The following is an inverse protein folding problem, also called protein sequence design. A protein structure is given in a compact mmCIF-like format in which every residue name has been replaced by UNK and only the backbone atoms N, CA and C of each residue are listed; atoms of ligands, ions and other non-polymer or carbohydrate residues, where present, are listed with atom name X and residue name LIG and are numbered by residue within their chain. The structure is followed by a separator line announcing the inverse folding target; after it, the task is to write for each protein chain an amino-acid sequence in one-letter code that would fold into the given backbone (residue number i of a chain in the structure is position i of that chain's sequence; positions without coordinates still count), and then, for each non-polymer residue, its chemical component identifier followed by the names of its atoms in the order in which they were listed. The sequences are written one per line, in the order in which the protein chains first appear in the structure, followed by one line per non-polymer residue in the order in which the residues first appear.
data_IF_357476576172
#
_entry.id   IF_357476576172
#
_cell.length_a   1.000
_cell.length_b   1.000
_cell.length_c   1.000
_cell.angle_alpha   90.00
_cell.angle_beta   90.00
_cell.angle_gamma   90.00
#
_symmetry.space_group_name_H-M   'P 1'
#
loop_
_entity.id
_entity.type
_entity.pdbx_description
1 polymer ?
#
# COMPACT_ATOMS: atom_id res chain seq x y z
N UNK A 1 -11.96 -8.28 -29.33
CA UNK A 1 -13.00 -8.06 -27.98
C UNK A 1 -13.97 -7.45 -28.24
N UNK A 2 -15.19 -8.14 -28.63
CA UNK A 2 -16.45 -7.77 -29.35
C UNK A 2 -17.38 -7.14 -28.45
N UNK A 3 -17.74 -5.78 -28.28
CA UNK A 3 -18.67 -5.22 -28.03
C UNK A 3 -19.85 -5.97 -27.64
N UNK A 4 -20.27 -6.08 -26.72
CA UNK A 4 -21.59 -6.91 -25.99
C UNK A 4 -22.94 -5.85 -25.92
N UNK A 5 -23.89 -5.71 -26.79
CA UNK A 5 -24.90 -4.99 -26.84
C UNK A 5 -25.72 -5.47 -25.41
N UNK A 6 -25.90 -6.51 -24.69
CA UNK A 6 -26.53 -6.81 -23.58
C UNK A 6 -25.87 -5.98 -22.02
N UNK A 7 -24.88 -5.83 -22.14
CA UNK A 7 -23.83 -5.01 -21.50
C UNK A 7 -24.23 -3.44 -21.10
N UNK A 8 -23.69 -2.85 -22.82
CA UNK A 8 -24.18 -1.58 -22.63
C UNK A 8 -25.95 -1.17 -22.45
N UNK A 9 -27.06 -1.95 -22.67
CA UNK A 9 -28.24 -1.79 -22.05
C UNK A 9 -28.30 -2.27 -20.74
N UNK A 10 -27.28 -2.59 -19.99
CA UNK A 10 -27.39 -2.89 -18.50
C UNK A 10 -27.04 -1.36 -17.75
N UNK A 11 -25.40 -0.69 -18.78
CA UNK A 11 -25.21 0.38 -18.13
C UNK A 11 -26.40 1.12 -18.81
N UNK A 12 -26.74 1.59 -19.94
CA UNK A 12 -27.82 2.92 -20.19
C UNK A 12 -28.49 3.27 -19.31
N UNK A 13 -29.11 1.95 -18.63
CA UNK A 13 -30.50 1.76 -17.92
C UNK A 13 -30.23 2.02 -16.31
N UNK A 14 -28.77 1.95 -16.26
CA UNK A 14 -28.28 2.32 -14.68
C UNK A 14 -28.81 3.55 -14.16
N UNK A 15 -29.62 3.55 -12.82
CA UNK A 15 -30.03 4.94 -12.15
C UNK A 15 -28.85 5.77 -11.84
N UNK A 16 -29.05 6.82 -12.62
CA UNK A 16 -27.98 7.81 -11.90
C UNK A 16 -26.65 7.62 -12.91
N UNK A 17 -26.40 6.98 -13.86
CA UNK A 17 -25.61 7.07 -14.81
C UNK A 17 -24.90 8.17 -15.76
N UNK A 18 -23.79 8.32 -15.93
CA UNK A 18 -23.15 9.04 -16.50
C UNK A 18 -22.90 8.72 -18.07
N UNK A 19 -23.42 9.44 -19.08
CA UNK A 19 -23.46 8.90 -20.66
C UNK A 19 -22.83 9.94 -21.32
N UNK A 20 -22.42 11.38 -21.20
CA UNK A 20 -21.89 12.29 -21.49
C UNK A 20 -20.33 11.94 -22.15
N UNK A 21 -19.99 10.73 -21.63
CA UNK A 21 -18.15 10.57 -22.62
C UNK A 21 -18.49 8.43 -22.61
N UNK A 22 -18.37 8.09 -23.99
CA UNK A 22 -18.34 7.26 -24.61
C UNK A 22 -17.30 6.85 -24.36
N UNK A 23 -15.59 7.11 -23.65
CA UNK A 23 -14.73 6.56 -23.28
C UNK A 23 -14.75 6.16 -21.85
N UNK A 24 -16.41 6.52 -21.02
CA UNK A 24 -16.49 6.07 -19.88
C UNK A 24 -16.97 5.05 -19.51
N UNK A 25 -17.47 4.50 -20.67
CA UNK A 25 -19.00 3.65 -20.52
C UNK A 25 -18.09 2.01 -21.30
N UNK A 26 -18.02 0.58 -20.60
CA UNK A 26 -17.37 0.03 -21.33
C UNK A 26 -18.17 -1.05 -22.15
N UNK A 27 -17.64 -1.29 -23.27
CA UNK A 27 -18.50 -1.49 -24.30
C UNK A 27 -18.50 -3.56 -24.25
N UNK A 28 -17.16 -3.67 -23.76
CA UNK A 28 -16.81 -5.23 -23.70
C UNK A 28 -16.55 -5.51 -22.36
N UNK A 29 -16.04 -6.78 -21.49
CA UNK A 29 -15.80 -7.37 -20.76
C UNK A 29 -14.01 -7.08 -20.44
N UNK A 30 -13.67 -6.68 -21.27
CA UNK A 30 -11.98 -5.80 -21.18
C UNK A 30 -12.39 -4.31 -20.83
N UNK A 31 -13.19 -4.19 -21.34
CA UNK A 31 -12.84 -2.66 -20.55
C UNK A 31 -13.80 -2.37 -19.30
N UNK A 32 -14.57 -3.47 -19.29
CA UNK A 32 -15.47 -3.79 -17.73
C UNK A 32 -14.36 -3.94 -16.85
N UNK A 33 -13.33 -4.67 -17.47
CA UNK A 33 -12.22 -5.23 -15.92
C UNK A 33 -10.69 -3.79 -16.27
N UNK A 34 -11.11 -3.34 -17.00
CA UNK A 34 -10.28 -2.14 -17.07
C UNK A 34 -10.94 -0.61 -15.43
N UNK A 35 -12.37 -0.63 -16.51
CA UNK A 35 -13.25 0.44 -15.65
C UNK A 35 -13.53 -0.08 -13.69
N UNK A 36 -13.56 -1.39 -13.39
CA UNK A 36 -13.35 -2.00 -12.11
C UNK A 36 -11.78 -1.06 -10.93
N UNK A 37 -11.36 -1.16 -11.63
CA UNK A 37 -9.81 -1.40 -11.30
C UNK A 37 -9.61 0.69 -11.36
N UNK A 38 -10.17 1.16 -12.67
CA UNK A 38 -10.14 2.93 -12.80
C UNK A 38 -11.19 3.76 -11.54
N UNK A 39 -11.98 2.58 -11.73
CA UNK A 39 -13.26 3.25 -10.35
C UNK A 39 -12.14 3.72 -9.41
N UNK A 40 -11.41 2.48 -8.55
CA UNK A 40 -11.12 2.39 -7.40
C UNK A 40 -9.49 3.70 -7.55
N UNK A 41 -9.04 3.93 -8.21
CA UNK A 41 -8.10 4.61 -8.66
C UNK A 41 -8.38 5.85 -8.90
N UNK A 42 -9.32 6.34 -9.34
CA UNK A 42 -10.09 7.81 -9.47
C UNK A 42 -10.61 8.29 -7.93
N UNK A 43 -11.31 7.11 -7.01
CA UNK A 43 -11.71 7.27 -5.92
C UNK A 43 -10.79 7.86 -4.52
N UNK A 44 -9.61 6.94 -5.12
CA UNK A 44 -8.71 7.23 -4.02
C UNK A 44 -7.57 8.79 -4.34
N UNK A 45 -7.68 8.63 -5.72
CA UNK A 45 -6.87 9.80 -6.51
C UNK A 45 -6.95 11.23 -6.37
N UNK A 46 -6.29 12.22 -6.15
CA UNK A 46 -6.69 13.58 -6.21
C UNK A 46 -7.33 14.12 -7.40
N UNK A 47 -7.71 14.10 -8.15
CA UNK A 47 -8.44 14.32 -9.53
C UNK A 47 -9.86 14.60 -8.68
N UNK A 48 -10.69 14.95 -9.86
CA UNK A 48 -12.80 15.41 -9.70
C UNK A 48 -12.98 13.39 -9.85
N UNK A 49 -13.57 12.77 -9.06
CA UNK A 49 -14.05 11.70 -8.97
C UNK A 49 -15.41 11.87 -9.24
N UNK A 50 -16.01 11.32 -9.86
CA UNK A 50 -17.31 11.49 -10.14
C UNK A 50 -18.17 10.26 -9.85
N UNK A 51 -18.80 10.13 -9.12
CA UNK A 51 -19.28 8.93 -8.84
C UNK A 51 -20.26 8.49 -9.71
N UNK A 52 -20.81 9.61 -10.60
CA UNK A 52 -21.97 9.09 -11.75
C UNK A 52 -21.02 7.98 -12.85
N UNK A 53 -20.32 8.24 -13.44
CA UNK A 53 -19.37 7.43 -14.39
C UNK A 53 -19.13 6.10 -14.21
N UNK A 54 -19.34 5.71 -12.64
CA UNK A 54 -19.03 3.88 -12.55
C UNK A 54 -20.62 3.63 -11.61
N UNK A 55 -21.47 3.86 -11.85
CA UNK A 55 -22.82 3.54 -11.29
C UNK A 55 -23.17 2.21 -11.82
N UNK A 56 -23.05 1.89 -12.89
CA UNK A 56 -23.06 0.46 -13.42
C UNK A 56 -22.49 -0.38 -12.56
N UNK A 57 -20.93 -0.42 -11.83
CA UNK A 57 -20.38 -1.40 -10.83
C UNK A 57 -21.50 -1.43 -9.56
N UNK A 58 -22.60 -0.51 -9.16
CA UNK A 58 -23.56 -1.05 -8.32
C UNK A 58 -25.11 -1.32 -8.60
N UNK A 59 -24.97 -1.58 -10.08
CA UNK A 59 -26.52 -2.15 -10.36
C UNK A 59 -26.12 -3.80 -10.63
N UNK A 60 -27.14 -4.18 -9.39
CA UNK A 60 -27.37 -5.61 -9.48
C UNK A 60 -27.15 -6.33 -10.72
N UNK A 61 -28.40 -5.88 -11.70
CA UNK A 61 -28.45 -6.62 -13.15
C UNK A 61 -26.97 -6.62 -13.85
N UNK A 62 -25.88 -6.35 -13.74
CA UNK A 62 -24.55 -6.51 -13.95
C UNK A 62 -23.60 -7.34 -13.38
N UNK A 63 -24.19 -8.27 -12.59
CA UNK A 63 -23.55 -9.33 -11.87
C UNK A 63 -23.09 -10.73 -12.63
N UNK A 64 -23.37 -10.98 -13.99
CA UNK A 64 -22.61 -11.63 -14.38
C UNK A 64 -21.44 -11.48 -14.85
N UNK A 65 -21.47 -9.96 -16.16
CA UNK A 65 -20.55 -9.64 -16.59
C UNK A 65 -19.85 -9.21 -15.12
N UNK A 66 -20.03 -8.50 -14.52
CA UNK A 66 -19.36 -8.28 -13.77
C UNK A 66 -18.38 -9.33 -12.49
N UNK A 67 -18.37 -10.50 -12.18
CA UNK A 67 -18.17 -12.02 -11.61
C UNK A 67 -16.84 -12.17 -13.16
N UNK A 68 -17.40 -12.44 -14.48
CA UNK A 68 -16.42 -12.47 -15.91
C UNK A 68 -14.91 -11.67 -15.56
N UNK A 69 -15.88 -10.37 -15.62
CA UNK A 69 -14.58 -9.43 -15.47
C UNK A 69 -14.15 -9.19 -14.35
N UNK A 70 -13.97 -9.67 -13.05
CA UNK A 70 -13.27 -10.26 -12.03
C UNK A 70 -12.80 -10.79 -12.28
N UNK A 71 -12.88 -12.27 -12.65
CA UNK A 71 -11.88 -13.35 -13.14
C UNK A 71 -11.08 -13.13 -14.27
N UNK A 72 -11.66 -12.65 -15.20
CA UNK A 72 -10.48 -12.24 -16.15
C UNK A 72 -9.01 -11.11 -15.80
N UNK A 73 -9.67 -9.93 -14.75
CA UNK A 73 -8.72 -9.24 -14.54
C UNK A 73 -8.18 -10.20 -12.86
N UNK A 74 -8.31 -10.95 -12.62
CA UNK A 74 -7.48 -11.97 -11.67
C UNK A 74 -6.88 -12.48 -11.99
N UNK A 75 -6.85 -13.16 -13.31
CA UNK A 75 -6.57 -14.13 -13.65
C UNK A 75 -5.25 -13.20 -14.80
N UNK A 76 -5.40 -12.16 -15.06
CA UNK A 76 -4.58 -11.35 -15.82
C UNK A 76 -3.38 -10.67 -14.77
N UNK A 77 -3.74 -10.33 -13.94
CA UNK A 77 -3.11 -9.79 -12.71
C UNK A 77 -2.24 -11.04 -11.99
N UNK A 78 -2.75 -12.26 -12.24
CA UNK A 78 -2.01 -13.28 -11.07
C UNK A 78 -1.15 -14.39 -12.04
N UNK A 79 -1.78 -13.70 -13.64
CA UNK A 79 -0.52 -14.49 -14.57
C UNK A 79 0.89 -13.43 -15.19
N UNK A 80 0.89 -12.03 -14.72
CA UNK A 80 1.53 -11.17 -15.41
C UNK A 80 2.87 -10.67 -13.88
N UNK A 81 1.66 -10.86 -12.89
CA UNK A 81 2.42 -10.35 -11.49
C UNK A 81 2.75 -11.04 -10.42
N UNK A 82 3.74 -10.79 -9.49
CA UNK A 82 4.01 -11.44 -8.21
C UNK A 82 2.86 -11.28 -7.54
N UNK A 83 2.49 -12.17 -6.58
CA UNK A 83 1.19 -11.79 -5.63
C UNK A 83 1.59 -10.54 -4.78
N UNK A 84 2.67 -10.13 -4.59
CA UNK A 84 3.09 -9.09 -3.91
C UNK A 84 2.94 -7.89 -4.12
N UNK A 85 3.33 -7.67 -5.70
CA UNK A 85 3.20 -6.38 -6.03
C UNK A 85 2.26 -5.66 -5.67
N UNK A 86 2.54 -4.35 -6.36
CA UNK A 86 1.66 -2.94 -6.42
C UNK A 86 0.48 -3.24 -6.92
N UNK A 87 0.74 -4.05 -8.06
CA UNK A 87 -0.74 -4.11 -8.81
C UNK A 87 -1.36 -5.24 -8.63
N UNK A 88 -1.06 -6.47 -8.05
CA UNK A 88 -1.85 -7.19 -7.82
C UNK A 88 -2.47 -6.57 -6.40
N UNK A 89 -1.50 -5.73 -5.48
CA UNK A 89 -2.16 -5.40 -4.03
C UNK A 89 -3.37 -4.24 -4.08
N UNK A 90 -2.80 -3.60 -5.55
CA UNK A 90 -4.16 -2.19 -5.46
C UNK A 90 -5.57 -2.94 -6.41
N UNK A 91 -5.45 -4.29 -7.26
CA UNK A 91 -6.58 -4.97 -7.85
C UNK A 91 -7.33 -5.56 -6.07
N UNK A 92 -6.36 -6.45 -5.64
CA UNK A 92 -6.58 -6.89 -3.99
C UNK A 92 -7.50 -5.80 -3.14
N UNK A 93 -7.16 -4.69 -3.18
CA UNK A 93 -7.42 -3.31 -2.25
C UNK A 93 -8.80 -2.92 -3.10
N UNK A 94 -9.03 -3.11 -4.20
CA UNK A 94 -10.23 -2.42 -5.28
C UNK A 94 -11.31 -2.98 -4.65
N UNK A 95 -11.40 -4.25 -4.67
CA UNK A 95 -12.06 -5.67 -4.46
C UNK A 95 -12.74 -5.50 -3.07
N UNK A 96 -12.21 -5.43 -2.22
CA UNK A 96 -12.66 -5.02 -0.79
C UNK A 96 -13.46 -3.93 -0.70
N UNK A 97 -12.96 -2.68 -1.62
CA UNK A 97 -13.43 -1.23 -1.59
C UNK A 97 -14.97 -1.53 -1.95
N UNK A 98 -14.84 -2.28 -3.28
CA UNK A 98 -16.44 -2.92 -3.94
C UNK A 98 -17.30 -3.10 -3.34
N UNK A 99 -16.94 -4.04 -2.47
CA UNK A 99 -17.82 -5.14 -1.62
C UNK A 99 -17.93 -4.40 -0.75
N UNK A 100 -17.35 -3.31 -0.12
CA UNK A 100 -17.75 -2.84 1.05
C UNK A 100 -18.64 -1.90 0.71
N UNK A 101 -18.52 -1.39 -0.48
CA UNK A 101 -19.51 -0.20 -1.18
C UNK A 101 -20.88 -0.83 -1.12
N UNK A 102 -20.96 -1.78 -2.28
CA UNK A 102 -22.62 -2.72 -2.45
C UNK A 102 -22.61 -3.14 -1.48
N UNK A 103 -22.17 -3.69 -0.34
CA UNK A 103 -22.97 -3.74 1.16
C UNK A 103 -23.59 -2.69 2.20
N UNK A 104 -23.06 -1.27 1.66
CA UNK A 104 -23.30 -0.28 2.39
C UNK A 104 -24.62 0.48 1.69
N UNK A 105 -24.57 0.18 0.06
CA UNK A 105 -26.01 0.83 -0.59
C UNK A 105 -27.13 -0.23 -0.66
N UNK A 106 -27.03 -1.74 -0.06
CA UNK A 106 -27.62 -2.61 0.18
C UNK A 106 -29.14 -2.35 0.73
N UNK A 107 -30.41 -2.68 0.21
CA UNK A 107 -31.67 -2.90 1.63
C UNK A 107 -31.34 -3.96 2.45
N UNK A 108 -31.87 -4.03 3.92
CA UNK A 108 -31.17 -4.06 5.35
C UNK A 108 -31.79 -5.42 5.15
N UNK A 109 -32.77 -6.06 4.65
CA UNK A 109 -32.89 -7.64 4.67
C UNK A 109 -32.18 -8.32 3.66
N UNK A 110 -32.13 -7.92 2.18
CA UNK A 110 -31.04 -8.47 1.43
C UNK A 110 -29.35 -9.01 2.16
N UNK A 111 -28.93 -7.15 2.65
CA UNK A 111 -27.88 -7.03 3.52
C UNK A 111 -27.75 -8.53 4.18
N UNK A 112 -28.65 -8.60 4.87
CA UNK A 112 -28.53 -9.74 6.31
C UNK A 112 -28.60 -11.02 5.38
N UNK A 113 -29.47 -11.09 4.91
CA UNK A 113 -29.48 -12.55 4.26
C UNK A 113 -28.30 -12.76 3.35
N UNK A 114 -27.56 -11.90 2.56
CA UNK A 114 -26.09 -12.49 1.85
C UNK A 114 -25.05 -12.33 2.84
N UNK A 115 -24.87 -11.54 4.04
CA UNK A 115 -23.90 -11.48 4.96
C UNK A 115 -24.13 -12.52 5.68
N UNK A 116 -24.81 -13.43 6.46
CA UNK A 116 -25.02 -14.86 6.87
C UNK A 116 -24.48 -16.12 5.32
N UNK A 117 -25.09 -15.83 4.74
CA UNK A 117 -24.23 -17.02 3.81
C UNK A 117 -23.03 -16.41 3.27
N UNK A 118 -22.52 -15.45 3.39
CA UNK A 118 -20.99 -15.15 3.48
C UNK A 118 -20.50 -15.77 4.28
N UNK A 119 -20.90 -15.49 5.69
CA UNK A 119 -20.12 -15.69 6.76
C UNK A 119 -20.56 -17.92 6.75
N UNK A 120 -21.16 -18.17 6.91
CA UNK A 120 -21.42 -19.80 6.47
C UNK A 120 -20.59 -19.92 5.74
N UNK A 121 -20.37 -19.41 4.19
CA UNK A 121 -19.34 -20.49 3.38
C UNK A 121 -17.79 -20.42 3.70
N UNK A 122 -17.23 -18.92 4.52
CA UNK A 122 -15.93 -18.82 4.38
C UNK A 122 -15.51 -18.92 6.10
N UNK A 123 -16.58 -19.53 6.85
CA UNK A 123 -16.32 -18.99 8.09
C UNK A 123 -17.27 -20.27 8.33
N UNK A 124 -17.00 -21.25 9.60
CA UNK A 124 -17.45 -22.03 10.62
C UNK A 124 -19.19 -22.02 10.59
N UNK A 125 -19.77 -20.80 10.34
CA UNK A 125 -21.05 -20.34 10.40
C UNK A 125 -21.12 -18.82 11.17
N UNK A 126 -22.31 -18.60 11.91
CA UNK A 126 -22.08 -16.86 12.67
C UNK A 126 -21.73 -17.19 14.00
N UNK A 127 -20.89 -18.23 14.32
CA UNK A 127 -20.46 -18.22 15.45
C UNK A 127 -19.36 -18.94 15.74
N UNK A 128 -17.71 -18.49 14.75
CA UNK A 128 -16.81 -19.15 13.93
C UNK A 128 -15.74 -19.25 15.18
N UNK A 129 -14.80 -20.17 15.71
CA UNK A 129 -13.50 -19.70 16.58
C UNK A 129 -12.38 -18.89 16.06
N UNK A 130 -12.48 -18.02 17.24
CA UNK A 130 -11.55 -17.08 16.66
C UNK A 130 -10.54 -17.18 15.70
N UNK A 131 -9.66 -18.44 15.91
CA UNK A 131 -8.58 -18.55 14.53
C UNK A 131 -8.76 -18.79 13.67
N UNK A 132 -10.23 -18.58 13.02
CA UNK A 132 -10.64 -18.30 11.79
C UNK A 132 -10.24 -17.27 11.56
N UNK A 133 -10.11 -16.31 12.36
CA UNK A 133 -9.75 -14.50 12.03
C UNK A 133 -8.72 -14.69 12.51
N UNK A 134 -7.37 -15.30 12.41
CA UNK A 134 -5.78 -15.25 12.74
C UNK A 134 -5.91 -14.40 11.53
N UNK A 135 -5.71 -14.66 10.55
CA UNK A 135 -4.88 -13.63 9.39
C UNK A 135 -5.32 -12.17 9.20
N UNK A 136 -6.69 -12.28 9.60
CA UNK A 136 -6.96 -10.99 9.76
C UNK A 136 -6.59 -10.27 10.78
N UNK A 137 -6.60 -10.68 11.98
CA UNK A 137 -5.98 -10.31 13.31
C UNK A 137 -4.38 -10.15 13.01
N UNK A 138 -3.46 -11.32 12.51
CA UNK A 138 -2.07 -10.88 12.03
C UNK A 138 -2.23 -9.26 11.05
N UNK A 139 -2.49 -9.46 10.30
CA UNK A 139 -2.66 -8.12 9.39
C UNK A 139 -3.04 -6.87 9.68
N UNK A 140 -3.50 -6.73 11.12
CA UNK A 140 -4.44 -5.91 11.81
C UNK A 140 -5.47 -5.39 10.88
N UNK A 141 -6.31 -6.24 9.74
CA UNK A 141 -7.23 -5.88 9.37
C UNK A 141 -8.50 -5.48 10.07
N UNK A 142 -8.88 -6.46 11.33
CA UNK A 142 -9.17 -6.75 12.73
C UNK A 142 -8.41 -6.15 14.02
N UNK A 143 -9.04 -6.05 15.17
CA UNK A 143 -8.37 -5.78 16.38
C UNK A 143 -9.02 -6.81 17.50
N UNK A 144 -8.50 -7.88 18.12
CA UNK A 144 -9.02 -8.71 19.19
C UNK A 144 -9.92 -8.04 20.11
N UNK A 145 -9.51 -6.34 20.52
CA UNK A 145 -10.71 -5.96 21.24
C UNK A 145 -11.76 -5.18 20.70
N UNK A 146 -11.91 -5.47 19.37
CA UNK A 146 -12.98 -5.54 18.23
C UNK A 146 -13.91 -6.50 18.68
N UNK A 147 -13.78 -7.65 18.68
CA UNK A 147 -14.68 -9.35 19.18
C UNK A 147 -15.36 -9.12 20.20
N UNK A 148 -16.72 -9.17 20.25
CA UNK A 148 -17.27 -10.15 21.05
C UNK A 148 -17.13 -11.69 21.08
N UNK A 149 -16.32 -11.84 22.12
CA UNK A 149 -15.52 -13.43 22.10
C UNK A 149 -16.58 -14.63 23.41
N UNK A 150 -16.91 -15.38 23.21
CA UNK A 150 -17.65 -16.79 24.32
C UNK A 150 -16.90 -17.38 23.86
N UNK A 151 -16.16 -18.18 24.80
CA UNK A 151 -15.36 -19.59 25.09
C UNK A 151 -14.97 -19.77 23.70
N UNK A 152 -14.12 -19.08 23.50
CA UNK A 152 -13.11 -18.67 22.08
C UNK A 152 -13.60 -18.55 20.49
N UNK A 153 -14.98 -18.46 20.98
CA UNK A 153 -15.70 -18.26 19.84
C UNK A 153 -16.40 -16.52 19.23
N UNK A 154 -16.51 -15.99 18.35
CA UNK A 154 -16.54 -15.20 17.94
C UNK A 154 -18.08 -14.69 17.47
N UNK A 155 -18.68 -13.97 18.06
CA UNK A 155 -20.39 -13.56 18.21
C UNK A 155 -20.51 -12.70 16.99
N UNK A 156 -20.92 -13.54 15.70
CA UNK A 156 -21.24 -12.50 14.54
C UNK A 156 -22.98 -12.90 14.77
N UNK A 157 -23.64 -13.92 14.70
CA UNK A 157 -24.89 -14.09 15.06
C UNK A 157 -25.74 -12.98 15.77
N UNK A 158 -26.43 -12.08 14.86
CA UNK A 158 -27.34 -10.80 15.51
C UNK A 158 -28.71 -11.43 15.63
N UNK A 159 -29.35 -12.33 15.27
CA UNK A 159 -30.73 -13.12 16.12
C UNK A 159 -30.70 -13.58 17.82
N UNK A 160 -29.42 -13.69 18.16
CA UNK A 160 -29.71 -13.87 19.75
C UNK A 160 -29.46 -12.91 20.43
N UNK A 161 -28.77 -11.80 19.61
CA UNK A 161 -28.27 -10.09 20.62
C UNK A 161 -29.41 -9.09 20.40
N UNK A 162 -29.61 -9.01 21.51
CA UNK A 162 -30.38 -7.85 21.94
C UNK A 162 -29.75 -5.75 22.24
N UNK A 163 -30.21 -4.75 21.75
CA UNK A 163 -29.58 -3.23 22.06
C UNK A 163 -28.13 -3.11 21.41
N UNK A 164 -27.41 -2.33 22.33
CA UNK A 164 -25.97 -2.15 22.04
C UNK A 164 -25.13 -3.55 21.42
N UNK A 165 -25.32 -4.64 21.39
CA UNK A 165 -24.36 -6.09 21.35
C UNK A 165 -24.76 -5.87 19.49
N UNK A 166 -26.05 -6.10 19.25
CA UNK A 166 -26.62 -6.29 18.03
C UNK A 166 -25.71 -5.12 16.93
N UNK A 167 -25.96 -3.89 16.95
CA UNK A 167 -25.28 -2.58 16.57
C UNK A 167 -23.73 -3.10 16.64
N UNK A 168 -22.84 -3.73 17.26
CA UNK A 168 -21.41 -3.90 17.02
C UNK A 168 -21.54 -4.89 16.45
N UNK A 169 -22.06 -5.89 16.24
CA UNK A 169 -21.82 -6.99 15.21
C UNK A 169 -22.42 -6.80 14.09
N UNK A 170 -23.66 -6.08 13.48
CA UNK A 170 -23.74 -5.42 12.31
C UNK A 170 -22.24 -4.87 11.86
N UNK A 171 -21.94 -3.83 12.52
CA UNK A 171 -20.55 -2.72 12.56
C UNK A 171 -19.37 -3.50 11.92
N UNK A 172 -19.60 -5.40 13.18
CA UNK A 172 -18.18 -6.13 12.85
C UNK A 172 -17.83 -7.20 11.77
N UNK A 173 -19.22 -6.89 10.99
CA UNK A 173 -19.98 -7.60 9.85
C UNK A 173 -19.70 -7.74 8.73
N UNK A 174 -19.87 -6.23 8.88
CA UNK A 174 -19.69 -5.03 7.41
C UNK A 174 -18.37 -4.97 7.60
N UNK A 175 -17.75 -4.95 8.47
CA UNK A 175 -16.37 -4.99 8.66
C UNK A 175 -15.14 -6.16 8.21
N UNK A 176 -15.66 -7.65 8.57
CA UNK A 176 -15.13 -8.63 8.28
C UNK A 176 -15.36 -8.89 7.20
N UNK A 177 -16.55 -9.02 6.27
CA UNK A 177 -17.00 -9.81 5.21
C UNK A 177 -15.73 -8.94 3.81
N UNK A 178 -16.01 -7.85 3.64
CA UNK A 178 -15.00 -7.58 2.59
C UNK A 178 -13.42 -7.90 2.68
N UNK A 179 -13.19 -7.94 4.10
CA UNK A 179 -11.89 -8.83 4.20
C UNK A 179 -11.66 -10.68 3.89
N UNK A 180 -12.72 -11.07 3.93
CA UNK A 180 -12.66 -12.69 4.11
C UNK A 180 -12.86 -12.71 2.28
N UNK A 181 -13.53 -11.61 1.58
CA UNK A 181 -13.31 -11.82 0.10
C UNK A 181 -12.37 -11.62 -0.49
N UNK A 182 -11.30 -10.00 0.25
CA UNK A 182 -9.54 -10.19 -0.36
C UNK A 182 -9.19 -11.45 0.02
N UNK A 183 -9.38 -12.24 0.96
CA UNK A 183 -8.58 -13.27 1.60
C UNK A 183 -8.58 -14.26 0.46
N UNK A 184 -9.90 -14.51 0.20
CA UNK A 184 -10.14 -15.78 -0.94
C UNK A 184 -9.56 -15.25 -2.16
N UNK A 185 -9.81 -13.83 -2.42
CA UNK A 185 -9.16 -13.14 -3.68
C UNK A 185 -7.37 -13.30 -3.95
N UNK A 186 -6.79 -13.51 -2.53
CA UNK A 186 -5.67 -13.30 -2.09
C UNK A 186 -5.07 -14.94 -2.65
N UNK A 187 -6.01 -15.60 -2.11
CA UNK A 187 -5.58 -17.50 -2.31
C UNK A 187 -5.87 -17.50 -3.61
N UNK A 188 -6.69 -17.17 -4.48
CA UNK A 188 -7.14 -17.34 -6.13
C UNK A 188 -5.76 -16.91 -6.63
N UNK A 189 -5.43 -15.71 -6.83
CA UNK A 189 -4.54 -14.72 -7.46
C UNK A 189 -2.94 -15.97 -7.57
N UNK A 190 -2.58 -16.02 -5.55
CA UNK A 190 -2.19 -17.29 -5.72
C UNK A 190 -1.56 -18.11 -6.40
N UNK A 191 -2.86 -19.17 -7.02
CA UNK A 191 -3.00 -20.39 -7.50
C UNK A 191 -2.67 -20.03 -8.46
N UNK A 192 -3.22 -18.67 -10.06
CA UNK A 192 -3.47 -18.19 -10.83
C UNK A 192 -1.82 -18.32 -11.03
N UNK A 193 -1.15 -17.71 -10.54
CA UNK A 193 0.52 -17.03 -10.06
C UNK A 193 1.13 -18.42 -10.45
N UNK A 194 1.29 -19.11 -9.47
CA UNK A 194 1.18 -20.94 -9.37
C UNK A 194 1.49 -21.25 -10.79
N UNK A 195 0.00 -21.12 -11.44
CA UNK A 195 -0.56 -21.76 -12.92
C UNK A 195 0.38 -21.32 -13.70
N UNK A 196 0.29 -20.19 -14.02
CA UNK A 196 1.61 -19.27 -15.08
C UNK A 196 2.82 -19.60 -15.34
N UNK A 197 3.09 -19.77 -13.89
CA UNK A 197 4.69 -20.57 -14.32
C UNK A 197 4.61 -21.62 -14.46
N UNK A 198 3.28 -22.52 -15.33
CA UNK A 198 3.71 -23.46 -15.52
C UNK A 198 2.95 -24.23 -17.11
N UNK A 199 1.83 -22.68 -17.11
CA UNK A 199 1.19 -22.55 -18.46
C UNK A 199 1.23 -21.42 -18.72
N UNK A 200 1.54 -21.24 -20.13
CA UNK A 200 1.74 -20.32 -21.01
C UNK A 200 0.47 -19.35 -20.73
N UNK A 201 0.57 -18.25 -20.31
CA UNK A 201 -0.76 -17.05 -20.21
C UNK A 201 -1.57 -16.73 -21.52
N UNK A 202 -2.58 -16.59 -21.81
CA UNK A 202 -3.21 -16.14 -23.00
C UNK A 202 -2.59 -14.82 -23.35
N UNK A 203 -1.87 -14.37 -24.49
CA UNK A 203 -1.38 -12.56 -24.66
C UNK A 203 -2.43 -11.50 -24.36
N UNK A 204 -3.78 -11.94 -24.38
CA UNK A 204 -4.65 -10.57 -23.98
C UNK A 204 -4.78 -10.51 -22.78
N UNK A 205 -4.65 -11.68 -21.58
CA UNK A 205 -4.32 -11.56 -20.59
C UNK A 205 -3.16 -11.01 -20.24
N UNK A 206 -2.12 -10.94 -20.41
CA UNK A 206 -1.10 -10.09 -20.58
C UNK A 206 -1.21 -8.44 -20.77
N UNK A 207 -1.28 -8.33 -22.16
CA UNK A 207 -2.17 -7.18 -22.40
C UNK A 207 -3.17 -6.14 -21.79
N UNK A 208 -3.91 -6.95 -20.67
CA UNK A 208 -4.91 -6.50 -20.11
C UNK A 208 -4.06 -5.88 -18.65
N UNK A 209 -3.18 -6.72 -18.34
CA UNK A 209 -2.64 -6.62 -16.89
C UNK A 209 -1.32 -5.65 -17.36
N UNK A 210 -0.82 -4.95 -18.19
CA UNK A 210 0.33 -3.81 -18.65
C UNK A 210 -0.71 -2.74 -18.66
N UNK A 211 -1.74 -3.09 -19.31
CA UNK A 211 -2.94 -2.17 -19.44
C UNK A 211 -2.95 -1.49 -18.23
N UNK A 212 -3.54 -2.27 -17.38
CA UNK A 212 -4.11 -2.27 -15.35
C UNK A 212 -2.57 -1.04 -15.18
N UNK A 213 -1.37 -1.65 -15.46
CA UNK A 213 -0.27 -1.10 -14.94
C UNK A 213 0.16 0.18 -15.19
N UNK A 214 -0.03 0.48 -16.40
CA UNK A 214 0.17 2.01 -17.40
C UNK A 214 -1.46 3.08 -16.13
N UNK A 215 -2.23 2.39 -16.35
CA UNK A 215 -3.69 2.93 -15.59
C UNK A 215 -2.71 3.22 -14.09
N UNK A 216 -2.56 2.16 -13.34
CA UNK A 216 -2.24 2.56 -12.01
C UNK A 216 -0.94 3.35 -12.31
N UNK A 217 0.22 3.31 -13.15
CA UNK A 217 1.09 4.28 -13.22
C UNK A 217 0.41 5.73 -13.08
N UNK A 218 -0.88 5.68 -14.31
CA UNK A 218 -0.65 7.30 -14.28
C UNK A 218 -1.47 7.89 -13.40
N UNK A 219 -2.32 7.14 -12.28
CA UNK A 219 -2.78 7.67 -11.15
C UNK A 219 -1.93 7.25 -9.56
N UNK A 220 -0.93 6.47 -10.18
CA UNK A 220 -0.31 6.64 -8.80
C UNK A 220 1.81 7.27 -8.70
N UNK A 221 1.49 7.86 -10.33
CA UNK A 221 3.23 8.57 -9.90
C UNK A 221 2.80 9.73 -9.88
N UNK A 222 3.28 9.92 -8.74
CA UNK A 222 3.95 11.49 -8.17
C UNK A 222 2.98 12.44 -8.03
N UNK A 223 2.37 13.27 -6.77
CA UNK A 223 1.68 13.75 -6.77
C UNK A 223 1.94 15.74 -7.50
N UNK A 224 1.39 15.16 -8.74
CA UNK A 224 2.00 16.58 -9.41
C UNK A 224 0.84 18.01 -8.37
N UNK A 225 0.18 17.93 -7.83
CA UNK A 225 -0.62 18.38 -7.51
C UNK A 225 -0.72 17.87 -5.85
N UNK A 226 0.55 17.88 -5.51
CA UNK A 226 1.07 18.58 -4.15
C UNK A 226 0.79 20.49 -3.91
N UNK A 227 -0.61 20.27 -3.00
CA UNK A 227 -0.61 21.76 -2.59
C UNK A 227 0.73 22.49 -1.92
N UNK A 228 0.99 23.65 -2.33
CA UNK A 228 1.73 24.67 -1.85
C UNK A 228 2.09 23.71 -0.34
N UNK A 229 3.69 23.43 -0.13
CA UNK A 229 4.07 23.16 1.15
C UNK A 229 4.35 21.51 1.37
N UNK A 230 4.06 20.84 -0.08
CA UNK A 230 4.54 19.57 0.20
C UNK A 230 5.91 18.88 -0.30
N UNK A 231 6.67 18.84 0.29
CA UNK A 231 8.08 18.79 -0.29
C UNK A 231 7.75 16.91 -1.68
N UNK A 232 8.25 17.04 -2.55
CA UNK A 232 7.95 15.27 -3.27
C UNK A 232 9.52 14.71 -3.56
N UNK A 233 9.36 13.38 -3.84
CA UNK A 233 10.51 12.53 -4.07
C UNK A 233 11.13 13.07 -5.22
N UNK A 234 12.41 13.49 -4.98
CA UNK A 234 13.10 13.83 -6.32
C UNK A 234 14.79 13.11 -5.80
N UNK A 235 15.50 13.36 -6.51
CA UNK A 235 17.26 13.70 -6.63
C UNK A 235 17.35 13.98 -5.15
N UNK A 236 18.49 13.22 -4.39
CA UNK A 236 18.78 13.76 -3.05
C UNK A 236 19.90 15.00 -3.00
N UNK A 237 19.47 15.88 -2.00
CA UNK A 237 20.23 16.84 -1.98
C UNK A 237 21.38 16.80 -0.71
N UNK A 238 22.49 16.32 -0.84
CA UNK A 238 23.51 15.86 -0.06
C UNK A 238 23.53 17.22 1.16
N UNK A 239 23.74 18.60 0.56
CA UNK A 239 23.88 20.03 1.20
C UNK A 239 22.53 20.04 2.16
N UNK A 240 21.80 19.38 1.99
CA UNK A 240 20.54 19.75 2.93
C UNK A 240 20.51 18.16 3.55
N UNK A 241 21.19 17.39 3.82
CA UNK A 241 21.54 16.35 4.71
C UNK A 241 22.16 16.67 6.31
N UNK A 242 21.53 16.17 7.20
CA UNK A 242 21.59 16.76 8.56
C UNK A 242 23.15 16.07 9.22
N UNK A 243 23.92 16.75 9.77
CA UNK A 243 25.10 16.40 10.25
C UNK A 243 25.40 14.85 10.62
N UNK A 244 24.27 14.46 11.08
CA UNK A 244 24.11 12.95 11.68
C UNK A 244 24.45 11.71 10.34
N UNK A 245 24.06 12.34 9.23
CA UNK A 245 23.67 11.43 8.14
C UNK A 245 24.85 11.77 7.50
N UNK A 246 25.69 12.93 7.10
CA UNK A 246 26.96 13.48 6.54
C UNK A 246 27.88 12.87 7.64
N UNK A 247 28.02 12.55 8.66
CA UNK A 247 28.94 11.56 9.60
C UNK A 247 29.06 10.58 9.42
N UNK A 248 27.78 9.79 8.94
CA UNK A 248 27.70 8.11 8.81
C UNK A 248 28.37 8.30 7.26
N UNK A 249 27.91 9.27 6.05
CA UNK A 249 28.45 8.64 5.22
C UNK A 249 30.03 8.80 4.82
N UNK A 250 30.82 9.78 5.44
CA UNK A 250 32.04 9.85 5.84
C UNK A 250 32.66 8.57 6.29
N UNK A 251 31.68 7.62 6.78
CA UNK A 251 32.60 6.54 7.93
C UNK A 251 32.52 6.29 9.27
N UNK A 252 32.36 5.32 9.71
CA UNK A 252 31.87 4.98 11.38
C UNK A 252 32.83 4.13 11.76
N UNK A 253 33.46 4.77 12.73
CA UNK A 253 34.31 3.75 13.53
C UNK A 253 33.37 2.51 14.23
N UNK A 254 34.26 1.17 14.42
CA UNK A 254 33.96 0.31 15.05
C UNK A 254 33.04 0.11 16.14
N UNK A 255 31.94 -0.66 16.37
CA UNK A 255 30.85 -0.60 17.71
C UNK A 255 29.59 0.13 17.07
N UNK A 256 29.46 0.86 16.12
CA UNK A 256 28.31 1.84 15.92
C UNK A 256 28.07 1.36 14.64
N UNK A 257 28.39 1.07 13.59
CA UNK A 257 28.80 1.08 12.36
C UNK A 257 27.77 0.50 11.77
N UNK A 258 27.24 -0.35 12.18
CA UNK A 258 26.17 -1.76 11.57
C UNK A 258 24.59 -0.64 12.29
N UNK A 259 24.67 -0.20 12.87
CA UNK A 259 23.37 1.03 13.48
C UNK A 259 23.57 2.04 12.64
N UNK A 260 24.71 2.69 12.31
CA UNK A 260 24.88 4.02 11.76
C UNK A 260 23.92 3.38 10.22
N UNK A 261 24.67 2.40 9.35
CA UNK A 261 24.90 1.86 8.40
C UNK A 261 23.08 1.49 7.95
N UNK A 262 23.14 0.37 8.68
CA UNK A 262 22.01 -0.33 8.19
C UNK A 262 20.59 0.01 8.68
N UNK A 263 20.23 1.06 10.21
CA UNK A 263 18.97 1.39 10.70
C UNK A 263 18.79 3.14 10.37
N UNK A 264 20.04 3.95 10.17
CA UNK A 264 20.00 5.03 10.26
C UNK A 264 20.42 5.65 9.09
N UNK A 265 21.05 5.09 7.58
CA UNK A 265 21.69 5.43 6.82
C UNK A 265 20.39 4.70 5.64
N UNK A 266 20.00 3.71 5.56
CA UNK A 266 19.65 3.08 4.80
C UNK A 266 17.67 3.46 4.75
N UNK A 267 16.92 3.58 6.08
CA UNK A 267 16.38 4.48 6.63
C UNK A 267 16.09 5.50 5.93
N UNK A 268 17.07 6.51 6.28
CA UNK A 268 17.51 7.87 5.67
C UNK A 268 17.36 8.08 4.19
N UNK A 269 18.36 7.29 3.53
CA UNK A 269 18.33 7.41 2.39
C UNK A 269 16.86 6.99 1.94
N UNK A 270 16.41 5.50 1.45
CA UNK A 270 15.29 5.94 0.99
C UNK A 270 13.85 6.47 1.06
N UNK A 271 13.76 6.85 2.02
CA UNK A 271 12.87 7.66 2.40
C UNK A 271 13.17 9.07 1.83
N UNK A 272 14.05 9.50 1.79
CA UNK A 272 14.75 11.01 1.48
C UNK A 272 14.49 11.22 0.15
N UNK A 273 14.47 9.58 -1.01
CA UNK A 273 14.83 9.98 -2.12
C UNK A 273 13.08 9.24 -3.01
N UNK A 274 12.49 8.43 -1.97
CA UNK A 274 11.31 7.95 -2.53
C UNK A 274 10.12 8.12 -1.80
N UNK A 275 10.16 8.58 -0.79
CA UNK A 275 9.26 9.03 0.18
C UNK A 275 8.94 10.08 1.27
N UNK A 276 9.43 11.07 0.92
CA UNK A 276 10.25 12.06 2.18
C UNK A 276 8.54 12.51 3.26
N UNK A 277 7.53 12.29 2.87
CA UNK A 277 6.20 12.92 3.34
C UNK A 277 5.71 11.68 4.33
N UNK A 278 6.56 10.64 4.38
CA UNK A 278 6.28 9.21 5.31
C UNK A 278 5.76 9.87 6.58
N UNK A 279 6.02 10.98 7.77
CA UNK A 279 5.14 10.81 8.82
C UNK A 279 3.94 12.39 8.76
N UNK A 280 3.48 12.33 7.25
CA UNK A 280 2.65 12.97 7.15
C UNK A 280 1.04 11.83 7.10
N UNK A 281 1.31 10.82 6.81
CA UNK A 281 0.50 9.92 6.08
C UNK A 281 1.03 8.54 7.28
N UNK A 282 -0.16 8.03 7.50
CA UNK A 282 -0.18 6.73 8.57
C UNK A 282 -0.43 5.37 8.01
N UNK A 283 -0.15 5.47 6.60
CA UNK A 283 -0.48 4.43 5.80
C UNK A 283 0.96 3.51 5.95
N UNK A 284 0.83 2.44 5.96
CA UNK A 284 2.08 1.35 5.04
C UNK A 284 2.45 1.82 3.88
N UNK A 285 3.81 1.78 3.22
CA UNK A 285 3.84 1.74 1.88
C UNK A 285 4.93 1.03 1.57
N UNK A 286 5.00 0.30 0.47
CA UNK A 286 6.36 -0.70 -0.04
C UNK A 286 7.49 0.58 -1.22
N UNK A 287 8.07 -0.03 -1.26
CA UNK A 287 8.69 0.67 -1.82
C UNK A 287 8.74 1.09 -3.46
N UNK A 288 8.07 -0.20 -4.14
CA UNK A 288 7.28 -0.31 -5.41
C UNK A 288 6.29 0.32 -5.61
N UNK A 289 5.51 0.94 -4.65
CA UNK A 289 4.70 2.18 -4.21
C UNK A 289 5.27 3.12 -5.01
N UNK A 290 6.48 3.83 -5.17
CA UNK A 290 7.53 5.09 -5.27
C UNK A 290 8.87 4.48 -6.82
N UNK A 291 9.12 3.46 -6.69
CA UNK A 291 9.94 2.75 -7.23
C UNK A 291 9.48 1.87 -7.81
N UNK A 292 8.48 1.63 -8.99
CA UNK A 292 8.00 0.24 -9.23
C UNK A 292 9.14 -0.94 -9.65
N UNK A 293 10.16 -0.63 -10.43
CA UNK A 293 11.01 -1.32 -11.27
C UNK A 293 12.34 -1.60 -10.22
N UNK A 294 12.56 -0.66 -9.28
CA UNK A 294 13.67 -0.76 -8.24
C UNK A 294 14.75 0.05 -8.72
N UNK A 295 14.50 1.07 -9.92
CA UNK A 295 15.78 1.28 -10.88
C UNK A 295 16.54 2.37 -9.96
N UNK A 296 15.18 3.02 -9.06
CA UNK A 296 16.15 4.09 -8.10
C UNK A 296 16.88 3.38 -6.61
N UNK A 297 16.11 2.57 -6.55
CA UNK A 297 16.30 1.63 -5.21
C UNK A 297 17.69 1.04 -5.82
N UNK A 298 18.24 0.12 -6.26
CA UNK A 298 19.08 0.00 -7.34
C UNK A 298 20.74 0.89 -7.61
N UNK A 299 20.21 1.72 -8.05
CA UNK A 299 20.70 2.61 -9.11
C UNK A 299 21.09 4.23 -8.27
N UNK A 300 20.91 4.58 -7.33
CA UNK A 300 21.00 5.48 -6.50
C UNK A 300 20.70 5.52 -4.78
N UNK A 301 20.36 4.10 -4.79
CA UNK A 301 20.07 4.38 -3.01
C UNK A 301 21.21 3.40 -2.71
N UNK A 302 21.37 2.46 -3.08
CA UNK A 302 22.16 1.16 -2.77
C UNK A 302 23.62 1.32 -2.66
N UNK A 303 23.66 2.00 -3.84
CA UNK A 303 25.72 2.43 -3.85
C UNK A 303 25.95 3.47 -3.05
N UNK A 304 24.87 4.94 -2.95
CA UNK A 304 25.78 5.50 -1.47
C UNK A 304 25.67 4.99 -0.03
N UNK A 305 24.53 3.66 0.39
CA UNK A 305 24.59 2.55 1.29
C UNK A 305 26.16 2.08 1.38
N UNK A 306 26.50 1.37 0.43
CA UNK A 306 27.60 0.58 -0.24
C UNK A 306 28.87 1.52 0.42
N UNK A 307 29.11 2.77 -0.46
CA UNK A 307 30.26 3.45 -0.13
C UNK A 307 30.00 4.37 1.14
N UNK A 308 29.38 4.42 1.81
CA UNK A 308 29.23 4.48 3.63
C UNK A 308 29.84 3.39 4.02
N UNK A 309 29.61 2.10 3.70
CA UNK A 309 29.95 1.43 4.85
C UNK A 309 31.28 0.71 4.33
N UNK A 310 31.81 1.25 2.95
CA UNK A 310 33.31 0.89 2.26
C UNK A 310 34.18 2.00 3.40
N UNK A 311 33.62 2.98 3.54
CA UNK A 311 34.15 4.16 4.10
C UNK A 311 34.42 3.75 6.20
N UNK A 312 33.18 2.91 6.33
CA UNK A 312 33.91 2.18 8.15
C UNK A 312 35.11 2.21 7.93
N UNK A 313 35.92 2.17 9.27
CA UNK A 313 36.77 1.44 9.55
C UNK A 313 36.63 0.65 10.70
N UNK A 314 36.71 -0.73 10.67
CA UNK A 314 37.16 -1.13 9.60
C UNK A 314 35.87 -1.21 8.68
N UNK A 315 36.20 -1.46 7.21
CA UNK A 315 34.90 -1.52 6.44
C UNK A 315 33.70 -2.40 6.46
N UNK A 316 32.39 -2.33 6.62
CA UNK A 316 31.46 -3.03 7.28
C UNK A 316 31.15 -4.14 6.68
N UNK A 317 31.54 -4.79 5.40
CA UNK A 317 31.31 -6.06 4.69
C UNK A 317 32.09 -6.68 4.95
N UNK A 318 33.40 -6.17 4.73
CA UNK A 318 34.53 -7.13 5.27
C UNK A 318 34.57 -7.66 6.30
N UNK A 319 33.98 -6.52 7.51
CA UNK A 319 34.09 -7.67 8.64
C UNK A 319 32.95 -8.38 9.30
N UNK A 320 32.02 -7.73 8.94
CA UNK A 320 30.43 -8.86 8.81
C UNK A 320 29.60 -8.20 7.65
N UNK A 321 29.84 -9.74 7.03
CA UNK A 321 29.45 -9.66 5.16
C UNK A 321 27.47 -9.90 5.59
N UNK A 322 27.30 -9.77 6.49
CA UNK A 322 25.88 -10.86 6.73
C UNK A 322 25.06 -8.98 6.68
N UNK A 323 25.27 -8.09 7.08
CA UNK A 323 24.79 -6.63 6.95
C UNK A 323 24.35 -6.48 5.85
N UNK A 324 24.86 -6.53 4.56
CA UNK A 324 23.71 -6.53 3.04
C UNK A 324 22.53 -7.32 3.43
N UNK A 325 22.27 -8.41 4.09
CA UNK A 325 21.05 -8.72 4.06
C UNK A 325 20.37 -8.13 5.38
N UNK A 326 20.36 -7.33 6.37
CA UNK A 326 19.87 -6.65 6.85
C UNK A 326 20.08 -5.34 5.95
N UNK A 327 20.44 -4.49 5.30
CA UNK A 327 20.06 -3.71 4.72
C UNK A 327 18.56 -4.32 3.45
N UNK A 328 18.64 -5.01 3.01
CA UNK A 328 17.62 -5.56 1.88
C UNK A 328 16.74 -5.64 2.61
N UNK A 329 16.89 -6.31 4.25
CA UNK A 329 15.45 -6.31 5.40
C UNK A 329 14.82 -5.15 5.51
N UNK A 330 15.69 -3.95 5.78
CA UNK A 330 15.25 -2.40 6.24
C UNK A 330 14.32 -2.27 5.20
N UNK A 331 14.95 -2.39 4.06
CA UNK A 331 13.98 -1.66 2.94
C UNK A 331 13.19 -2.47 2.82
N UNK A 332 12.67 -3.48 2.65
CA UNK A 332 11.11 -4.36 3.00
C UNK A 332 11.29 -5.66 2.43
N UNK A 333 12.67 -5.98 2.11
CA UNK A 333 12.48 -6.99 0.71
C UNK A 333 12.91 -8.39 1.79
N UNK A 334 13.07 -8.98 2.68
CA UNK A 334 13.24 -10.07 3.57
C UNK A 334 15.29 -9.67 3.42
N UNK A 335 15.74 -11.54 4.33
CA UNK A 335 17.00 -11.48 3.81
C UNK A 335 17.73 -11.75 2.50
N UNK A 336 17.72 -11.08 2.09
CA UNK A 336 18.46 -11.39 0.29
C UNK A 336 19.66 -10.63 0.03
N UNK A 337 20.26 -10.96 -0.71
CA UNK A 337 21.68 -10.50 -0.90
C UNK A 337 21.26 -9.19 -1.78
N UNK A 338 20.68 -9.18 -2.83
CA UNK A 338 19.72 -7.70 -3.17
C UNK A 338 18.14 -7.88 -3.21
N UNK A 339 17.59 -6.63 -3.20
CA UNK A 339 16.24 -6.37 -3.19
C UNK A 339 15.75 -6.47 -4.77
N UNK A 340 14.68 -7.24 -4.50
CA UNK A 340 13.93 -8.10 -5.65
C UNK A 340 12.16 -7.76 -5.32
N UNK A 341 11.40 -7.54 -6.47
CA UNK A 341 9.82 -7.20 -6.11
C UNK A 341 9.24 -8.76 -5.72
N UNK A 342 9.88 -9.96 -5.83
CA UNK A 342 9.37 -10.80 -5.71
C UNK A 342 8.95 -10.97 -4.00
N UNK A 343 10.34 -10.73 -3.40
CA UNK A 343 10.45 -10.99 -2.08
C UNK A 343 10.09 -9.00 -0.97
N UNK A 344 9.37 -8.49 -1.79
CA UNK A 344 8.60 -7.13 -1.43
C UNK A 344 7.36 -7.08 -0.53
N UNK A 345 8.25 -6.90 0.85
CA UNK A 345 6.86 -7.47 2.15
C UNK A 345 7.23 -8.41 3.07
N UNK A 346 8.25 -9.58 2.55
CA UNK A 346 9.09 -10.26 3.64
C UNK A 346 9.55 -9.76 4.59
N UNK A 347 9.69 -8.63 4.75
CA UNK A 347 10.10 -7.38 5.91
C UNK A 347 9.35 -6.09 5.56
N UNK A 348 9.78 -5.47 7.41
CA UNK A 348 9.31 -4.20 6.69
C UNK A 348 9.93 -3.34 6.22
N UNK A 349 9.67 -2.22 5.49
CA UNK A 349 10.48 -0.72 5.57
C UNK A 349 10.48 -0.10 6.31
N UNK A 350 11.60 -0.16 6.84
CA UNK A 350 12.50 0.84 8.09
C UNK A 350 12.18 2.20 8.00
N UNK A 351 11.58 2.82 8.66
CA UNK A 351 11.73 4.27 8.81
C UNK A 351 12.27 4.91 9.69
N UNK A 352 14.07 5.89 9.63
CA UNK A 352 14.78 6.25 10.04
C UNK A 352 14.38 6.47 11.34
N UNK A 353 15.18 6.18 12.20
CA UNK A 353 15.70 6.61 13.80
C UNK A 353 14.88 7.97 13.96
N UNK A 354 14.29 8.51 15.21
CA UNK A 354 14.47 9.77 15.81
C UNK A 354 15.46 10.12 16.14
N UNK A 355 15.73 11.53 16.13
CA UNK A 355 17.00 12.55 16.65
C UNK A 355 17.08 11.73 18.25
N UNK A 356 16.28 11.53 19.17
CA UNK A 356 16.66 11.02 19.96
C UNK A 356 17.26 9.45 20.32
N UNK A 357 16.39 8.68 19.78
CA UNK A 357 17.36 7.55 19.47
C UNK A 357 18.79 8.19 19.27
N UNK A 358 19.31 8.51 18.03
CA UNK A 358 20.42 9.07 17.06
C UNK A 358 21.42 9.45 18.82
N UNK A 359 20.82 10.10 19.65
CA UNK A 359 21.40 10.67 20.58
C UNK A 359 21.54 9.25 21.57
N UNK A 360 21.00 8.60 21.53
CA UNK A 360 21.25 7.10 22.52
C UNK A 360 22.56 6.32 22.29
N UNK A 361 21.87 5.98 20.61
CA UNK A 361 22.67 4.51 20.27
C UNK A 361 23.76 4.95 19.53
N UNK A 362 23.96 6.37 18.65
CA UNK A 362 25.12 7.02 18.22
C UNK A 362 25.27 8.24 18.49
N UNK A 363 25.98 8.56 19.69
CA UNK A 363 25.85 9.77 20.36
C UNK A 363 27.16 10.54 19.37
N UNK A 364 27.94 9.88 18.84
CA UNK A 364 29.79 10.01 17.98
C UNK A 364 29.02 10.94 16.59
N UNK A 365 27.80 10.25 16.04
CA UNK A 365 27.57 10.81 15.24
C UNK A 365 26.29 12.33 15.34
N UNK A 366 25.92 12.36 16.25
CA UNK A 366 24.85 13.19 16.74
C UNK A 366 25.41 14.54 16.83
N UNK A 367 25.81 15.31 15.64
CA UNK A 367 26.98 16.87 16.38
C UNK A 367 25.43 17.93 15.55
N UNK A 368 24.94 18.35 16.85
CA UNK A 368 23.77 18.93 16.34
C UNK A 368 24.34 20.60 15.71
N UNK A 369 23.54 21.32 14.83
CA UNK A 369 23.84 22.63 14.44
C UNK A 369 21.98 23.44 15.11
N UNK A 370 22.13 24.46 14.95
CA UNK A 370 20.87 25.62 14.98
C UNK A 370 19.43 24.91 14.40
N UNK A 371 19.67 23.88 13.67
CA UNK A 371 18.29 23.56 13.36
C UNK A 371 17.80 21.92 13.67
N UNK A 372 19.05 21.94 14.42
CA UNK A 372 19.16 20.07 14.33
C UNK A 372 18.84 20.64 16.09
N UNK A 373 18.34 21.20 16.53
CA UNK A 373 17.28 21.89 17.76
C UNK A 373 15.78 22.20 17.97
N UNK A 374 15.83 22.44 16.79
CA UNK A 374 14.22 22.70 16.45
C UNK A 374 13.34 21.19 15.81
N UNK A 375 13.69 20.43 15.61
CA UNK A 375 13.56 19.12 14.93
C UNK A 375 14.14 18.21 15.66
N UNK A 376 13.35 17.02 15.76
CA UNK A 376 12.87 15.67 16.31
C UNK A 376 13.24 14.48 15.42
N UNK A 377 13.26 14.42 14.42
CA UNK A 377 13.60 13.40 12.84
C UNK A 377 14.41 13.68 11.76
N UNK A 378 15.83 13.23 11.26
CA UNK A 378 16.62 13.64 10.53
C UNK A 378 16.00 13.91 8.98
N UNK A 379 15.15 13.12 8.92
CA UNK A 379 14.00 13.94 7.48
C UNK A 379 13.18 15.01 7.37
N UNK A 380 12.39 15.28 8.52
CA UNK A 380 12.15 16.47 8.51
C UNK A 380 13.32 17.46 8.74
N UNK A 381 14.56 17.35 9.14
CA UNK A 381 15.81 18.15 9.30
C UNK A 381 15.84 18.49 7.53
N UNK A 382 15.89 17.19 7.00
CA UNK A 382 16.27 17.14 5.55
C UNK A 382 15.31 18.31 4.63
N UNK A 383 14.16 17.52 4.90
CA UNK A 383 13.34 18.54 4.44
C UNK A 383 12.94 20.43 3.88
N UNK A 384 12.77 20.55 5.99
CA UNK A 384 13.20 21.74 6.11
C UNK A 384 14.53 22.53 5.42
N UNK A 385 15.16 21.52 5.95
CA UNK A 385 16.88 22.82 5.36
C UNK A 385 16.54 22.90 3.80
N UNK A 386 15.76 21.89 2.88
CA UNK A 386 15.24 21.46 1.12
C UNK A 386 14.57 22.46 0.78
N UNK A 387 13.97 23.01 1.54
CA UNK A 387 12.33 24.41 1.61
C UNK A 387 13.30 25.09 1.77
N UNK A 388 14.20 25.80 2.73
CA UNK A 388 14.70 26.47 3.27
C UNK A 388 15.62 27.40 2.12
N UNK A 389 16.67 26.11 1.37
CA UNK A 389 17.08 26.88 -0.19
C UNK A 389 15.71 26.80 -0.93
N UNK A 390 14.81 26.42 -1.47
CA UNK A 390 13.90 26.62 -2.13
C UNK A 390 13.09 28.20 -1.65
N UNK A 391 13.15 28.06 -0.44
CA UNK A 391 12.14 29.29 0.03
C UNK A 391 13.00 30.83 0.26
N UNK A 392 14.11 31.07 -0.65
CA UNK A 392 14.27 32.94 -0.95
C UNK A 392 13.20 33.24 -1.81
N UNK A 393 12.39 32.37 -1.56
CA UNK A 393 11.05 33.15 -2.28
C UNK A 393 9.37 32.25 -1.32
N UNK A 394 9.23 33.08 -0.87
CA UNK A 394 7.94 32.64 -0.22
C UNK A 394 7.82 32.59 1.30
N UNK A 395 7.11 32.88 2.53
CA UNK A 395 6.90 33.03 3.53
C UNK A 395 6.00 31.94 3.98
N UNK A 396 5.79 30.93 4.38
CA UNK A 396 4.74 30.26 5.53
C UNK A 396 4.66 28.62 5.61
N UNK A 397 5.54 28.79 7.49
CA UNK A 397 5.07 27.01 7.81
C UNK A 397 4.29 27.46 8.94
N UNK A 398 3.59 25.95 8.95
CA UNK A 398 2.87 25.48 9.65
C UNK A 398 3.70 25.28 11.32
N UNK A 399 3.13 25.97 11.92
CA UNK A 399 3.69 25.07 13.36
C UNK A 399 4.03 24.14 13.94
N UNK A 400 4.60 22.93 14.19
CA UNK A 400 4.53 21.96 14.43
C UNK A 400 3.94 21.71 15.85
N UNK A 401 2.54 20.54 16.42
CA UNK A 401 1.80 20.76 17.25
C UNK A 401 2.82 19.72 18.12
N UNK A 402 3.33 20.62 19.30
CA UNK A 402 3.89 20.73 20.33
C UNK A 402 3.08 19.86 21.29
N UNK A 403 2.26 18.97 21.40
CA UNK A 403 1.16 18.60 22.34
C UNK A 403 2.47 18.32 24.01
N UNK A 404 1.70 18.83 24.81
CA UNK A 404 2.50 18.22 26.03
C UNK A 404 1.53 17.14 26.37
#
# INVERSE_FOLDING_TARGET
MEDDPRLFRIIEHTSGQKLDDDSKIPGSLWELSIKRIEWYLKKRGRGKYNPGYYRFLFNPELAEFDVVAFYILAQAIGARFNPNSRETRIFIESEGELVKERLSTMENHLKERISTSILEELLDGETPHWSQLEKLLENRRIKLTELILKNGKVILDKESQQGRNRHIIEALREKIIPYLIIQETEKYINKVHKMAAKIEPHPTLLELADKIREKISQQFFIPKKAGAGTIRASRLDFDAFPPCIKNTMAGVKAGNRNDAIVLLLTGFLSYARLYPAVFKDRKPHKVSDFDPNLDVTLNEILPLIYEAADNCEPPLFQDDPQEKFNITAKLGFGLHETPSLEHEGESKWYTPMSCEKIKIHLPSLCKPDKLCEKIQNPLTYYNRKRWEKKGKGDKDIPRSNTRR
#
